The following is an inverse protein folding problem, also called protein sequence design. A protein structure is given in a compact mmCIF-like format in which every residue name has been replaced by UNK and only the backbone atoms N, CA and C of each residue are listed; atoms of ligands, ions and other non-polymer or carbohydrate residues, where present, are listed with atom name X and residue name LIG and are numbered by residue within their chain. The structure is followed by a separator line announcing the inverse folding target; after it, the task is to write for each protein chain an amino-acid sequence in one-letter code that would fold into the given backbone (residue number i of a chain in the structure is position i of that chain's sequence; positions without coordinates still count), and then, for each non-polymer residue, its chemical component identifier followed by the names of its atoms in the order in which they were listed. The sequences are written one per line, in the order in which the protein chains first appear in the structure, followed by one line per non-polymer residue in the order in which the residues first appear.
data_IF_951007551736
#
_entry.id   IF_951007551736
#
_cell.length_a   1.000
_cell.length_b   1.000
_cell.length_c   1.000
_cell.angle_alpha   90.00
_cell.angle_beta   90.00
_cell.angle_gamma   90.00
#
_symmetry.space_group_name_H-M   'P 1'
#
loop_
_entity.id
_entity.type
_entity.pdbx_description
1 polymer ?
#
# COMPACT_ATOMS: atom_id res chain seq x y z
N UNK A 1 25.91 2.05 -6.15
CA UNK A 1 25.03 2.63 -6.53
C UNK A 1 24.29 3.37 -5.41
N UNK A 2 23.62 2.77 -3.93
CA UNK A 2 23.12 2.82 -2.96
C UNK A 2 23.18 4.29 -2.22
N UNK A 3 24.46 4.90 -2.12
CA UNK A 3 24.93 6.28 -1.64
C UNK A 3 24.64 7.76 -2.09
N UNK A 4 23.87 7.23 -3.04
CA UNK A 4 24.02 8.59 -4.28
C UNK A 4 22.88 9.14 -4.36
N UNK A 5 21.54 8.61 -4.05
CA UNK A 5 20.36 8.75 -4.00
C UNK A 5 19.71 9.61 -3.06
N UNK A 6 20.57 10.22 -2.09
CA UNK A 6 19.69 11.24 -0.82
C UNK A 6 21.14 12.12 -0.33
N UNK A 7 22.07 12.22 -1.58
CA UNK A 7 23.17 13.37 -1.33
C UNK A 7 22.42 14.57 -1.87
N UNK A 8 22.15 15.76 -1.40
CA UNK A 8 22.03 16.82 -2.19
C UNK A 8 20.91 16.88 -2.44
N UNK A 9 19.42 16.74 -2.78
CA UNK A 9 18.54 17.07 -2.90
C UNK A 9 18.14 17.88 -1.96
N UNK A 10 17.27 18.80 -2.67
CA UNK A 10 16.13 20.09 -1.74
C UNK A 10 14.76 18.99 -1.81
N UNK A 11 14.38 18.96 -0.44
CA UNK A 11 13.05 18.65 0.17
C UNK A 11 11.95 18.62 -0.73
N UNK A 12 12.13 20.50 -1.41
CA UNK A 12 10.77 20.91 -1.88
C UNK A 12 10.99 20.13 -3.75
N UNK A 13 11.97 19.43 -3.82
CA UNK A 13 11.82 18.97 -5.38
C UNK A 13 11.17 17.32 -5.20
N UNK A 14 11.04 16.84 -4.02
CA UNK A 14 10.84 15.98 -3.84
C UNK A 14 8.98 15.85 -3.29
N UNK A 15 8.16 14.67 -3.84
CA UNK A 15 7.00 14.20 -3.48
C UNK A 15 6.49 13.32 -2.77
N UNK A 16 5.95 12.74 -1.90
CA UNK A 16 5.51 11.80 -1.77
C UNK A 16 4.19 11.55 -1.79
N UNK A 17 3.86 10.21 -2.38
CA UNK A 17 2.50 9.89 -2.84
C UNK A 17 2.16 8.48 -1.73
N UNK A 18 1.22 8.84 -1.21
CA UNK A 18 0.39 7.43 -0.31
C UNK A 18 -0.23 7.04 -1.74
N UNK A 19 -0.20 5.79 -1.61
CA UNK A 19 -1.47 4.77 -2.06
C UNK A 19 -2.17 3.97 -0.86
N UNK A 20 -3.53 4.93 -0.49
CA UNK A 20 -3.86 3.95 0.37
C UNK A 20 -5.26 3.40 0.04
N UNK A 21 -5.88 2.17 0.36
CA UNK A 21 -6.55 1.72 -0.03
C UNK A 21 -6.84 -0.01 0.89
N UNK A 22 -8.02 -0.55 0.77
CA UNK A 22 -8.30 -1.55 1.58
C UNK A 22 -8.60 -2.86 0.97
N UNK A 23 -8.39 -3.77 1.82
CA UNK A 23 -8.52 -4.86 1.21
C UNK A 23 -10.12 -5.94 2.07
N UNK A 24 -10.94 -6.91 1.37
CA UNK A 24 -11.32 -7.83 2.40
C UNK A 24 -10.05 -8.53 3.12
N UNK A 25 -9.26 -9.26 3.20
CA UNK A 25 -8.22 -9.68 4.14
C UNK A 25 -8.22 -9.22 5.03
N UNK A 26 -8.09 -7.71 5.22
CA UNK A 26 -8.00 -7.05 6.73
C UNK A 26 -8.96 -7.36 7.71
N UNK A 27 -10.65 -7.82 6.97
CA UNK A 27 -11.66 -8.17 8.05
C UNK A 27 -11.31 -9.40 8.38
N UNK A 28 -10.17 -10.41 7.96
CA UNK A 28 -10.32 -11.97 8.42
C UNK A 28 -9.94 -11.41 10.12
N UNK A 29 -10.01 -12.08 11.26
CA UNK A 29 -10.16 -11.57 12.60
C UNK A 29 -8.72 -12.32 12.96
N UNK A 30 -7.65 -11.69 13.47
CA UNK A 30 -6.43 -11.58 13.96
C UNK A 30 -5.42 -12.21 12.30
N UNK A 31 -5.79 -11.04 11.27
CA UNK A 31 -4.50 -10.67 10.38
C UNK A 31 -3.68 -9.91 10.28
N UNK A 32 -4.36 -8.81 11.29
CA UNK A 32 -3.61 -7.40 11.08
C UNK A 32 -4.22 -6.69 12.61
N UNK A 33 -2.96 -5.98 13.27
CA UNK A 33 -3.48 -5.19 13.94
C UNK A 33 -3.49 -3.31 13.52
N UNK A 34 -3.22 -3.12 12.15
CA UNK A 34 -3.72 -1.75 12.05
C UNK A 34 -5.38 -1.23 12.01
N UNK A 35 -5.92 -0.64 13.17
CA UNK A 35 -7.13 -0.55 13.51
C UNK A 35 -7.74 -1.76 14.58
N UNK A 36 -8.12 -1.45 15.58
CA UNK A 36 -8.61 -1.73 16.71
C UNK A 36 -9.51 -3.02 16.24
N UNK A 37 -10.21 -2.82 15.71
CA UNK A 37 -11.50 -3.70 14.88
C UNK A 37 -11.87 -3.95 13.67
N UNK A 38 -11.93 -5.19 12.93
CA UNK A 38 -12.28 -5.17 11.95
C UNK A 38 -12.74 -4.05 10.62
N UNK A 39 -13.86 -3.17 11.01
CA UNK A 39 -14.43 -2.55 10.76
C UNK A 39 -13.76 -1.07 10.44
N UNK A 40 -12.77 -1.09 11.60
CA UNK A 40 -11.68 0.34 11.98
C UNK A 40 -10.25 0.24 10.66
N UNK A 41 -10.07 -1.32 10.62
CA UNK A 41 -9.30 -2.03 9.35
C UNK A 41 -9.53 -1.13 7.61
N UNK A 42 -10.92 -1.10 7.97
CA UNK A 42 -11.60 -0.20 6.27
C UNK A 42 -11.26 0.78 6.23
N UNK A 43 -11.23 1.88 7.56
CA UNK A 43 -11.11 3.27 7.50
C UNK A 43 -10.06 3.58 7.95
N UNK A 44 -8.84 3.06 8.86
CA UNK A 44 -7.60 3.23 8.54
C UNK A 44 -6.93 3.45 7.34
N UNK A 45 -6.62 3.42 5.61
CA UNK A 45 -6.47 4.12 5.00
C UNK A 45 -7.27 5.30 4.72
N UNK A 46 -8.06 6.14 5.16
CA UNK A 46 -8.54 6.73 4.89
C UNK A 46 -8.42 8.44 6.15
N UNK A 47 -8.34 7.33 6.95
CA UNK A 47 -8.11 8.19 8.55
C UNK A 47 -6.62 8.43 8.83
N UNK A 48 -5.39 7.32 7.72
CA UNK A 48 -4.07 7.49 8.01
C UNK A 48 -3.91 9.23 6.84
N UNK A 49 -4.35 9.03 5.48
CA UNK A 49 -4.85 10.32 4.78
C UNK A 49 -4.72 11.22 5.12
N UNK A 50 -5.74 11.47 6.00
CA UNK A 50 -6.41 12.65 6.71
C UNK A 50 -5.88 13.39 7.79
N UNK A 51 -4.73 12.36 8.25
CA UNK A 51 -3.62 12.77 8.89
C UNK A 51 -2.59 13.39 8.10
N UNK A 52 -2.20 12.69 7.38
CA UNK A 52 -0.72 12.72 6.14
C UNK A 52 -0.86 14.45 5.47
N UNK A 53 -2.32 14.35 4.93
CA UNK A 53 -2.66 15.51 4.07
C UNK A 53 -3.41 16.50 4.62
N UNK A 54 -4.14 16.03 5.97
CA UNK A 54 -5.46 17.67 6.54
C UNK A 54 -4.55 17.20 7.75
N UNK A 55 -3.63 16.81 8.55
CA UNK A 55 -2.94 17.06 9.69
C UNK A 55 -3.87 16.81 10.67
N UNK A 56 -5.10 16.21 10.63
CA UNK A 56 -5.52 15.42 11.32
C UNK A 56 -6.81 13.98 11.03
N UNK A 57 -7.43 13.05 12.04
CA UNK A 57 -8.69 12.48 11.36
C UNK A 57 -10.03 13.07 11.18
N UNK A 58 -10.92 13.41 10.46
CA UNK A 58 -11.83 13.83 10.04
C UNK A 58 -13.12 12.78 10.09
N UNK A 59 -13.13 11.74 9.68
CA UNK A 59 -13.78 10.81 9.25
C UNK A 59 -14.26 9.74 11.06
N UNK A 60 -13.28 10.27 11.64
CA UNK A 60 -13.49 10.03 13.06
C UNK A 60 -12.92 10.27 14.38
N UNK A 61 -13.00 10.48 15.56
CA UNK A 61 -12.39 11.38 15.84
C UNK A 61 -11.14 11.14 16.76
N UNK A 62 -10.47 9.48 17.29
CA UNK A 62 -9.17 9.23 17.18
C UNK A 62 -8.16 8.81 16.06
N UNK A 63 -7.46 9.35 16.08
CA UNK A 63 -6.26 8.49 15.36
C UNK A 63 -6.35 6.95 14.91
N UNK A 64 -6.12 6.07 13.82
CA UNK A 64 -6.27 4.36 14.23
C UNK A 64 -5.09 4.19 15.44
N UNK A 65 -5.50 3.18 16.38
CA UNK A 65 -4.27 2.92 17.11
C UNK A 65 -4.36 1.41 16.97
N UNK A 66 -3.01 1.21 17.50
CA UNK A 66 -3.27 -0.73 17.66
C UNK A 66 -4.22 -1.37 19.40
N UNK A 67 -4.92 -2.81 18.91
CA UNK A 67 -5.14 -2.97 20.15
C UNK A 67 -4.48 -2.23 21.62
N UNK A 68 -3.00 -2.57 21.84
CA UNK A 68 -2.54 -1.63 22.32
C UNK A 68 -2.03 -0.38 22.93
N UNK A 69 -3.14 0.62 21.98
CA UNK A 69 -2.89 1.87 21.83
C UNK A 69 -1.88 2.38 21.07
N UNK A 70 -0.88 1.77 20.40
CA UNK A 70 0.09 2.72 19.67
C UNK A 70 0.26 2.94 18.44
N UNK A 71 -0.09 4.65 18.31
CA UNK A 71 -1.05 4.87 17.02
C UNK A 71 -0.33 4.79 15.79
N UNK A 72 -0.97 4.87 14.77
CA UNK A 72 -0.78 4.96 13.40
C UNK A 72 0.26 5.59 13.25
N UNK A 73 1.42 4.79 12.25
CA UNK A 73 2.75 5.41 11.75
C UNK A 73 2.54 7.05 10.77
N UNK A 74 1.16 7.43 10.44
CA UNK A 74 0.62 8.35 9.80
C UNK A 74 1.25 9.35 10.33
N UNK A 75 1.10 9.44 12.09
CA UNK A 75 1.81 10.32 12.57
C UNK A 75 2.95 10.83 12.76
N UNK A 76 3.98 10.23 12.41
CA UNK A 76 5.50 10.11 12.24
C UNK A 76 5.64 10.83 11.11
N UNK A 77 4.73 10.13 9.93
CA UNK A 77 4.77 10.24 8.35
C UNK A 77 4.51 12.11 8.40
N UNK A 78 3.12 12.51 9.09
CA UNK A 78 3.27 13.68 9.23
C UNK A 78 4.45 14.51 9.47
N UNK A 79 4.56 14.41 10.48
CA UNK A 79 5.60 15.10 11.42
C UNK A 79 7.14 15.30 10.13
N UNK A 80 7.58 14.50 9.87
CA UNK A 80 8.22 14.70 8.77
C UNK A 80 8.23 15.28 7.70
N UNK A 81 7.19 15.42 6.84
CA UNK A 81 6.44 16.00 5.89
C UNK A 81 6.78 17.69 6.50
N UNK A 82 5.93 18.06 7.15
CA UNK A 82 6.13 19.51 7.58
C UNK A 82 7.58 19.71 8.45
N UNK A 83 8.13 18.55 8.36
CA UNK A 83 9.51 19.29 9.17
C UNK A 83 10.36 19.63 7.96
N UNK A 84 9.78 18.73 6.92
CA UNK A 84 11.16 19.04 5.68
C UNK A 84 10.28 19.86 4.65
N UNK A 85 9.34 19.96 4.33
CA UNK A 85 8.36 20.79 3.46
C UNK A 85 8.49 19.82 2.30
N UNK A 86 8.91 18.85 2.33
CA UNK A 86 8.09 17.45 1.00
C UNK A 86 6.53 17.31 0.63
N UNK A 87 6.34 17.92 -0.37
CA UNK A 87 4.84 17.73 -1.06
C UNK A 87 4.38 16.44 -0.52
N UNK A 88 2.99 16.49 -0.77
CA UNK A 88 2.60 15.22 -0.33
C UNK A 88 1.40 15.23 -1.01
N UNK A 89 0.59 13.88 -1.90
CA UNK A 89 -0.60 13.48 -2.32
C UNK A 89 -1.30 12.14 -2.16
N UNK A 90 -2.44 11.91 -2.02
CA UNK A 90 -2.82 11.19 -1.53
C UNK A 90 -3.41 10.21 -3.03
N UNK A 91 -3.66 8.92 -2.92
CA UNK A 91 -4.27 8.19 -4.38
C UNK A 91 -5.06 7.19 -4.00
N UNK A 92 -6.37 7.17 -4.48
CA UNK A 92 -7.13 6.49 -4.10
C UNK A 92 -6.96 5.05 -4.73
N UNK A 93 -5.97 3.86 -3.43
CA UNK A 93 -5.80 2.46 -4.08
C UNK A 93 -7.00 1.60 -3.56
N UNK A 94 -8.07 1.96 -3.59
CA UNK A 94 -9.27 1.25 -3.01
C UNK A 94 -9.96 1.36 -1.97
N UNK A 95 -10.01 2.16 -1.57
CA UNK A 95 -11.01 3.25 -0.31
C UNK A 95 -11.82 2.32 -0.14
N UNK A 96 -12.44 2.08 1.07
CA UNK A 96 -14.15 1.75 1.58
C UNK A 96 -14.46 2.94 1.95
N UNK A 97 -13.67 3.78 2.66
CA UNK A 97 -14.60 5.15 2.55
C UNK A 97 -13.73 6.50 2.16
N UNK A 98 -14.13 7.15 1.29
CA UNK A 98 -13.07 8.17 0.81
C UNK A 98 -12.82 8.98 1.83
N UNK A 99 -11.59 9.12 2.31
CA UNK A 99 -10.90 10.62 3.01
C UNK A 99 -11.73 12.05 2.78
N UNK A 100 -12.06 12.48 3.62
CA UNK A 100 -12.25 13.95 3.93
C UNK A 100 -11.26 15.11 3.35
N UNK A 101 -10.26 14.98 2.85
CA UNK A 101 -9.02 15.89 2.63
C UNK A 101 -9.16 15.17 0.79
N UNK A 102 -8.41 16.58 0.42
CA UNK A 102 -8.32 16.59 -1.35
C UNK A 102 -6.91 14.97 -1.47
N UNK A 103 -7.64 14.34 -2.22
CA UNK A 103 -6.82 13.14 -3.22
C UNK A 103 -7.19 13.10 -4.50
N UNK A 104 -5.89 11.97 -5.46
CA UNK A 104 -6.28 11.74 -6.41
C UNK A 104 -7.15 10.20 -6.84
N UNK A 105 -8.56 10.45 -7.20
CA UNK A 105 -9.66 9.48 -7.10
C UNK A 105 -9.15 8.54 -8.90
N UNK A 106 -8.91 7.13 -8.54
CA UNK A 106 -8.97 6.50 -9.53
C UNK A 106 -10.10 5.43 -9.80
N UNK A 107 -11.23 5.94 -8.92
CA UNK A 107 -12.87 5.50 -8.72
C UNK A 107 -12.33 3.69 -8.75
N UNK A 108 -10.99 3.16 -7.92
CA UNK A 108 -11.17 1.89 -7.16
C UNK A 108 -11.91 1.71 -5.98
N UNK A 109 -12.50 0.38 -6.03
CA UNK A 109 -13.04 -0.13 -4.79
C UNK A 109 -11.94 -1.32 -3.82
N UNK A 110 -11.95 -1.79 -2.72
CA UNK A 110 -11.59 -2.64 -1.46
C UNK A 110 -11.09 -3.34 -2.53
N UNK A 111 -9.96 -4.13 -2.34
CA UNK A 111 -9.42 -5.18 -3.42
C UNK A 111 -10.13 -6.40 -2.34
N UNK A 112 -10.55 -7.84 -3.38
CA UNK A 112 -11.08 -9.21 -3.04
C UNK A 112 -9.88 -10.03 -2.50
N UNK A 113 -10.94 -10.77 -1.22
CA UNK A 113 -10.27 -11.59 -0.41
C UNK A 113 -9.74 -12.84 -1.42
N UNK A 114 -8.46 -13.24 -1.65
CA UNK A 114 -7.39 -13.54 -3.10
C UNK A 114 -7.99 -15.35 -2.59
N UNK A 115 -8.22 -15.54 -1.70
CA UNK A 115 -8.46 -16.99 -1.16
C UNK A 115 -9.68 -17.39 -1.13
N UNK A 116 -10.88 -16.61 -1.72
CA UNK A 116 -12.17 -17.06 -2.45
C UNK A 116 -12.35 -16.87 -3.72
N UNK A 117 -11.61 -15.50 -4.47
CA UNK A 117 -12.55 -14.68 -5.77
C UNK A 117 -10.99 -14.31 -6.35
N UNK A 118 -10.75 -13.53 -7.48
CA UNK A 118 -9.83 -13.12 -7.83
C UNK A 118 -10.12 -11.51 -7.37
N UNK A 119 -8.32 -11.27 -6.79
CA UNK A 119 -8.69 -10.05 -5.61
C UNK A 119 -8.66 -8.98 -6.92
N UNK A 120 -7.92 -8.39 -7.70
CA UNK A 120 -8.37 -7.30 -8.52
C UNK A 120 -8.83 -7.28 -9.69
N UNK A 121 -10.18 -7.35 -9.58
CA UNK A 121 -11.05 -7.23 -11.06
C UNK A 121 -10.71 -6.02 -12.10
N UNK A 122 -10.30 -4.83 -11.32
CA UNK A 122 -9.80 -3.75 -12.30
C UNK A 122 -8.41 -3.95 -12.40
N UNK A 123 -7.61 -4.44 -11.90
CA UNK A 123 -6.03 -4.74 -12.18
C UNK A 123 -5.29 -3.74 -13.30
N UNK A 124 -6.41 -3.48 -14.70
CA UNK A 124 -5.83 -2.55 -15.70
C UNK A 124 -6.33 -0.93 -15.35
N UNK A 125 -6.96 -1.27 -14.83
CA UNK A 125 -7.51 0.26 -14.32
C UNK A 125 -6.81 0.64 -13.36
N UNK A 126 -6.48 0.11 -12.47
CA UNK A 126 -5.30 0.12 -11.59
C UNK A 126 -3.87 0.30 -12.53
N UNK A 127 -3.53 -0.38 -13.11
CA UNK A 127 -2.31 -0.29 -13.76
C UNK A 127 -2.15 1.01 -14.34
N UNK A 128 -2.96 1.19 -15.43
CA UNK A 128 -3.20 1.93 -16.16
C UNK A 128 -3.14 3.73 -15.48
N UNK A 129 -3.98 4.02 -14.08
CA UNK A 129 -3.87 5.06 -13.49
C UNK A 129 -2.40 5.34 -12.83
N UNK A 130 -1.60 4.18 -12.63
CA UNK A 130 -0.44 4.29 -12.14
C UNK A 130 0.52 4.62 -13.21
N UNK A 131 0.37 4.20 -14.53
CA UNK A 131 1.47 4.97 -15.55
C UNK A 131 0.98 5.98 -15.78
N UNK A 132 -0.41 6.58 -15.86
CA UNK A 132 -0.74 8.46 -15.85
C UNK A 132 -0.13 9.15 -15.06
N UNK A 133 -0.28 8.67 -13.48
CA UNK A 133 0.43 9.27 -12.21
C UNK A 133 1.85 9.47 -12.39
N UNK A 134 2.73 8.54 -12.70
CA UNK A 134 3.48 8.10 -13.36
C UNK A 134 4.51 9.51 -13.79
N UNK A 135 3.80 8.97 -15.12
CA UNK A 135 4.00 10.26 -16.33
C UNK A 135 3.78 11.76 -15.90
N UNK A 136 2.67 12.05 -15.12
CA UNK A 136 2.66 13.17 -14.69
C UNK A 136 3.42 13.83 -13.26
N UNK A 137 4.19 13.15 -12.91
CA UNK A 137 5.18 13.14 -12.01
C UNK A 137 6.77 12.90 -12.43
N UNK A 138 6.89 12.13 -13.19
CA UNK A 138 8.42 12.09 -13.76
C UNK A 138 9.04 13.60 -14.48
N UNK A 139 10.34 14.11 -14.21
CA UNK A 139 11.00 14.82 -14.16
C UNK A 139 10.36 15.99 -13.54
N UNK A 140 9.44 15.99 -12.61
CA UNK A 140 8.98 17.44 -11.91
C UNK A 140 9.48 17.18 -10.52
N UNK A 141 9.65 16.13 -10.32
CA UNK A 141 9.75 15.76 -8.87
C UNK A 141 10.97 14.71 -8.42
N UNK A 142 11.66 14.99 -8.39
CA UNK A 142 12.94 13.65 -7.48
C UNK A 142 14.08 13.84 -6.90
N UNK A 143 13.50 12.88 -5.22
CA UNK A 143 12.60 11.61 -5.48
C UNK A 143 10.96 11.34 -5.20
N UNK A 144 10.89 10.43 -6.18
CA UNK A 144 8.81 10.18 -5.79
C UNK A 144 9.09 9.11 -4.76
N UNK A 145 9.00 9.08 -3.57
CA UNK A 145 8.94 8.82 -2.57
C UNK A 145 6.79 7.82 -2.70
N UNK A 146 7.10 6.78 -3.40
CA UNK A 146 6.14 5.64 -2.70
C UNK A 146 5.69 5.21 -1.76
N UNK A 147 4.50 5.23 -1.14
CA UNK A 147 4.17 4.91 0.47
C UNK A 147 3.04 4.41 -0.04
N UNK A 148 2.65 3.49 1.28
CA UNK A 148 1.26 2.95 1.21
C UNK A 148 0.92 2.58 2.72
N UNK A 149 -0.69 3.09 2.71
CA UNK A 149 -1.60 2.37 3.69
C UNK A 149 -2.81 1.36 3.43
N UNK A 150 -2.14 0.28 3.45
CA UNK A 150 -2.96 -0.87 3.66
C UNK A 150 -3.14 -1.93 4.47
N UNK A 151 -4.10 -1.89 5.16
CA UNK A 151 -4.15 -3.18 6.44
C UNK A 151 -4.62 -4.48 5.58
N UNK A 152 -3.74 -5.36 5.62
CA UNK A 152 -3.59 -6.83 5.31
C UNK A 152 -2.59 -6.74 4.18
N UNK A 153 -2.14 -5.45 3.91
CA UNK A 153 -1.07 -5.76 2.59
C UNK A 153 0.30 -6.58 2.88
N UNK A 154 0.76 -6.84 4.48
CA UNK A 154 1.80 -7.67 4.28
C UNK A 154 1.43 -9.20 4.09
N UNK A 155 0.29 -9.49 3.75
CA UNK A 155 -0.33 -10.54 3.59
C UNK A 155 -0.94 -11.04 2.12
N UNK A 156 -1.23 -9.94 1.58
CA UNK A 156 -1.38 -10.32 0.16
C UNK A 156 -0.37 -10.16 -0.47
N UNK A 157 0.49 -8.97 0.22
CA UNK A 157 2.24 -9.56 -0.97
C UNK A 157 2.77 -10.60 -0.30
N UNK A 158 2.85 -11.37 0.87
CA UNK A 158 2.86 -12.72 1.03
C UNK A 158 2.55 -14.20 -0.34
N UNK A 159 1.25 -13.62 -0.39
CA UNK A 159 0.52 -14.49 -1.21
C UNK A 159 1.29 -14.26 -2.88
N UNK A 160 1.23 -12.91 -3.33
CA UNK A 160 1.66 -12.63 -4.57
C UNK A 160 3.18 -13.20 -4.48
N UNK A 161 3.77 -13.21 -3.77
CA UNK A 161 5.44 -13.42 -3.64
C UNK A 161 5.67 -14.64 -3.59
N UNK A 162 4.91 -15.33 -2.31
CA UNK A 162 4.70 -17.54 -2.81
C UNK A 162 4.43 -17.43 -3.67
N UNK A 163 3.27 -17.19 -4.39
CA UNK A 163 2.61 -17.66 -5.52
C UNK A 163 3.48 -17.46 -6.76
N UNK A 164 4.99 -16.96 -7.10
CA UNK A 164 6.12 -16.71 -8.20
C UNK A 164 6.91 -17.60 -7.24
N UNK A 165 6.98 -18.66 -6.24
CA UNK A 165 7.93 -18.96 -5.77
C UNK A 165 9.27 -18.74 -5.04
N UNK A 166 8.60 -17.36 -4.29
CA UNK A 166 9.59 -17.03 -3.40
C UNK A 166 9.57 -17.45 -2.01
N UNK A 167 10.06 -17.69 -1.33
CA UNK A 167 10.18 -18.06 0.17
C UNK A 167 10.27 -17.26 0.86
N UNK A 168 9.20 -16.58 1.48
CA UNK A 168 9.09 -15.45 2.03
C UNK A 168 8.24 -15.40 3.52
N UNK A 169 8.82 -14.85 4.72
CA UNK A 169 8.36 -14.51 5.82
C UNK A 169 8.29 -12.92 5.77
N UNK A 170 7.17 -12.91 6.24
CA UNK A 170 6.06 -11.56 5.88
C UNK A 170 6.27 -10.96 6.87
N UNK A 171 7.16 -9.69 7.76
CA UNK A 171 6.60 -8.72 8.82
C UNK A 171 5.12 -8.64 8.90
N UNK A 172 4.47 -8.76 10.86
CA UNK A 172 3.49 -8.27 11.11
C UNK A 172 3.30 -7.38 11.78
N UNK A 173 2.20 -6.67 11.82
CA UNK A 173 1.98 -5.48 13.13
C UNK A 173 2.07 -5.57 14.11
N UNK A 174 1.33 -7.06 14.72
CA UNK A 174 1.66 -7.84 15.95
C UNK A 174 2.69 -8.18 16.09
N UNK A 175 2.84 -7.94 17.94
CA UNK A 175 3.71 -8.55 18.39
C UNK A 175 4.12 -10.16 18.44
N UNK A 176 3.14 -11.16 17.97
CA UNK A 176 3.13 -12.07 17.20
C UNK A 176 2.83 -12.15 15.88
N UNK A 177 3.34 -12.39 15.41
CA UNK A 177 2.96 -13.10 13.41
C UNK A 177 2.16 -14.01 13.29
N UNK A 178 0.58 -14.17 12.94
CA UNK A 178 -0.42 -14.89 12.81
C UNK A 178 0.18 -15.60 11.71
N UNK A 179 1.41 -15.97 11.76
CA UNK A 179 2.05 -17.03 10.53
C UNK A 179 1.01 -18.48 10.38
N UNK A 180 0.36 -18.81 11.12
CA UNK A 180 -0.88 -19.71 10.51
C UNK A 180 -1.67 -19.45 10.17
N UNK A 181 -1.96 -18.17 10.53
CA UNK A 181 -3.50 -17.39 10.10
C UNK A 181 -2.89 -16.97 8.55
N UNK A 182 -1.97 -16.61 8.27
CA UNK A 182 -1.13 -16.44 6.49
C UNK A 182 -0.79 -16.82 5.93
N UNK A 183 -0.22 -17.82 6.54
CA UNK A 183 -0.28 -19.57 5.94
C UNK A 183 -1.68 -19.82 5.30
N UNK A 184 -2.33 -20.04 5.65
CA UNK A 184 -3.69 -20.24 5.49
C UNK A 184 -4.63 -19.60 4.26
N UNK A 185 -4.23 -18.55 4.55
CA UNK A 185 -4.93 -17.78 3.44
C UNK A 185 -3.98 -17.62 1.83
N UNK A 186 -2.42 -18.25 2.01
CA UNK A 186 -1.40 -18.26 1.03
C UNK A 186 -1.91 -19.79 0.64
N UNK A 187 -2.34 -20.62 1.49
CA UNK A 187 -2.53 -22.11 0.77
C UNK A 187 -3.88 -22.27 -0.05
N UNK A 188 -4.69 -21.21 0.65
CA UNK A 188 -6.15 -21.02 0.03
C UNK A 188 -6.35 -20.73 -1.33
N UNK A 189 -5.63 -19.42 -1.49
CA UNK A 189 -5.20 -18.62 -2.21
C UNK A 189 -4.71 -19.12 -3.74
N UNK A 190 -3.39 -19.97 -3.39
CA UNK A 190 -2.71 -20.88 -4.07
C UNK A 190 -3.32 -21.88 -4.48
N UNK A 191 -4.02 -22.38 -3.74
CA UNK A 191 -4.48 -23.84 -4.03
C UNK A 191 -5.88 -23.77 -4.92
N UNK A 192 -6.33 -22.28 -5.22
CA UNK A 192 -7.69 -21.96 -6.09
C UNK A 192 -7.33 -21.63 -7.66
N UNK A 193 -6.04 -20.67 -7.99
CA UNK A 193 -5.81 -20.68 -8.98
C UNK A 193 -4.05 -21.07 -9.39
N UNK A 194 -3.32 -21.47 -8.77
CA UNK A 194 -1.76 -22.36 -8.64
C UNK A 194 -0.87 -21.39 -8.52
N UNK A 195 0.52 -21.46 -8.67
CA UNK A 195 1.27 -20.63 -9.02
C UNK A 195 1.41 -20.35 -10.46
N UNK A 196 2.45 -18.78 -10.53
CA UNK A 196 2.33 -17.73 -11.14
C UNK A 196 3.84 -17.10 -11.42
N UNK A 197 4.55 -18.50 -11.21
CA UNK A 197 5.90 -18.20 -11.61
C UNK A 197 6.48 -17.32 -12.87
N UNK A 198 6.79 -16.68 -13.28
CA UNK A 198 7.55 -15.62 -14.31
C UNK A 198 6.37 -15.21 -15.10
N UNK A 199 4.84 -14.97 -14.04
CA UNK A 199 3.71 -14.07 -14.73
C UNK A 199 3.40 -12.91 -13.72
N UNK A 200 4.27 -12.44 -13.32
CA UNK A 200 4.04 -11.24 -11.72
C UNK A 200 2.57 -10.68 -11.72
N UNK A 201 1.78 -10.03 -13.16
CA UNK A 201 0.95 -9.29 -13.66
C UNK A 201 -0.38 -10.46 -12.93
N UNK A 202 0.03 -11.64 -13.58
CA UNK A 202 -1.11 -12.51 -13.06
C UNK A 202 -1.01 -12.49 -11.60
N UNK A 203 -0.02 -13.20 -10.89
CA UNK A 203 -0.18 -12.68 -9.85
C UNK A 203 -0.44 -11.90 -8.75
N UNK A 204 -0.52 -10.51 -8.83
CA UNK A 204 -0.60 -9.39 -8.41
C UNK A 204 -2.51 -9.49 -8.56
N UNK A 205 -2.53 -9.28 -9.92
CA UNK A 205 -4.02 -9.36 -10.33
C UNK A 205 -4.92 -10.85 -9.47
N UNK A 206 -4.64 -11.38 -8.88
CA UNK A 206 -5.10 -13.18 -8.27
C UNK A 206 -4.78 -12.43 -7.45
N UNK A 207 -4.35 -12.30 -6.36
CA UNK A 207 -3.47 -12.39 -4.82
C UNK A 207 -3.51 -10.79 -3.94
N UNK A 208 -3.07 -9.80 -4.90
CA UNK A 208 -2.51 -8.77 -4.54
C UNK A 208 -3.73 -7.52 -4.21
N UNK A 209 -3.24 -6.53 -4.20
CA UNK A 209 -4.15 -4.92 -3.40
C UNK A 209 -4.06 -4.50 -4.51
N UNK A 210 -4.72 -2.90 -4.72
CA UNK A 210 -4.42 -2.40 -5.46
C UNK A 210 -3.74 -1.47 -5.94
N UNK A 211 -2.49 -1.21 -4.52
CA UNK A 211 -1.33 -0.50 -4.65
C UNK A 211 -0.75 -0.94 -5.14
N UNK A 212 -0.28 -2.27 -5.31
CA UNK A 212 0.75 -2.69 -6.11
C UNK A 212 0.45 -2.39 -7.45
N UNK A 213 -0.31 -2.97 -8.40
CA UNK A 213 -0.80 -2.29 -9.63
C UNK A 213 -0.60 -1.26 -9.87
N UNK A 214 -0.74 0.12 -8.83
CA UNK A 214 -0.73 1.30 -8.94
C UNK A 214 0.76 1.50 -8.85
N UNK A 215 1.71 0.82 -7.99
CA UNK A 215 3.18 1.33 -7.81
C UNK A 215 3.91 0.66 -9.18
N UNK A 216 2.97 -0.53 -9.48
CA UNK A 216 3.92 -0.85 -10.62
C UNK A 216 3.65 -0.57 -11.75
N UNK A 217 2.77 0.40 -11.88
CA UNK A 217 1.89 1.28 -13.26
C UNK A 217 3.77 2.54 -13.03
N UNK A 218 3.75 3.57 -12.11
CA UNK A 218 4.14 4.77 -11.60
C UNK A 218 5.82 3.97 -12.31
N UNK A 219 6.57 3.13 -11.48
CA UNK A 219 7.39 2.07 -11.29
C UNK A 219 7.96 2.17 -13.09
N UNK A 220 6.81 1.63 -13.85
CA UNK A 220 6.89 1.70 -15.30
C UNK A 220 6.96 2.49 -15.79
N UNK A 221 6.68 3.94 -15.75
CA UNK A 221 6.29 5.06 -16.67
C UNK A 221 7.70 6.27 -16.35
N UNK A 222 7.94 5.54 -14.78
CA UNK A 222 9.07 6.94 -14.38
C UNK A 222 10.45 6.72 -15.01
N UNK A 223 11.45 7.67 -15.75
CA UNK A 223 12.67 7.44 -16.34
C UNK A 223 13.26 8.38 -15.70
N UNK A 224 13.57 9.78 -15.98
CA UNK A 224 14.06 10.46 -15.31
C UNK A 224 14.18 11.26 -13.87
N UNK A 225 13.52 10.17 -13.09
CA UNK A 225 12.99 10.78 -11.64
C UNK A 225 13.43 9.05 -10.84
N UNK A 226 13.88 9.37 -9.91
CA UNK A 226 14.67 8.80 -8.74
C UNK A 226 13.20 8.01 -7.83
N UNK A 227 12.73 6.84 -8.20
CA UNK A 227 11.91 6.72 -7.02
C UNK A 227 12.50 5.81 -5.65
N UNK A 228 11.55 6.18 -5.01
CA UNK A 228 11.94 5.41 -3.39
C UNK A 228 10.95 4.76 -2.92
N UNK A 229 10.82 3.57 -2.96
CA UNK A 229 9.93 2.76 -2.15
C UNK A 229 9.94 2.45 -0.83
N UNK A 230 8.69 3.48 0.23
CA UNK A 230 8.79 3.41 1.42
C UNK A 230 7.71 2.98 2.27
N UNK A 231 8.04 1.78 1.97
CA UNK A 231 7.48 0.40 2.69
C UNK A 231 8.38 -0.93 3.34
N UNK A 232 7.85 -1.85 3.82
CA UNK A 232 8.54 -3.16 4.03
C UNK A 232 8.06 -3.87 2.84
N UNK A 233 7.52 -5.43 3.22
CA UNK A 233 7.25 -6.41 2.52
C UNK A 233 6.28 -6.22 1.39
N UNK A 234 5.61 -5.35 1.78
CA UNK A 234 4.26 -4.56 0.53
C UNK A 234 5.24 -4.04 -0.83
N UNK A 235 6.23 -2.91 -0.39
CA UNK A 235 6.79 -2.37 -1.41
C UNK A 235 7.85 -3.59 -2.48
N UNK A 236 8.31 -4.65 -0.83
CA UNK A 236 9.34 -5.69 -2.13
C UNK A 236 9.02 -6.82 -2.60
N UNK A 237 7.18 -6.70 -2.49
CA UNK A 237 6.61 -7.37 -3.55
C UNK A 237 6.16 -6.41 -5.02
N UNK A 238 6.62 -5.27 -4.82
CA UNK A 238 6.44 -4.14 -6.05
C UNK A 238 7.68 -4.27 -6.72
N UNK A 239 8.86 -4.61 -5.96
CA UNK A 239 10.06 -4.13 -6.60
C UNK A 239 10.96 -5.62 -7.21
N UNK A 240 10.37 -6.42 -6.32
CA UNK A 240 10.76 -8.23 -7.19
C UNK A 240 10.03 -8.22 -8.52
#
# INVERSE_FOLDING_TARGET
MKKKILENFDPRDAIFVLLAGSTEVSRIPGITSAGASSELTMLTPAVDTEIIIGGRPMIINEPPMTPEGIPTPAIVTKACLDLSGIRSMAVNAGYSVPPKVPFFDTGLHPALNPAEVKALPDFRKAFDAGLYLGELLDGRYSPIVLAESVPGGTTTAQVVLSSMGCKVSTSSTMPSNPVQIKEKIVKKAIGRTGYFTGNPEMAVEQYGDYMMPLALGISKSVKDSTILFAGGTQMSAVYY
#
